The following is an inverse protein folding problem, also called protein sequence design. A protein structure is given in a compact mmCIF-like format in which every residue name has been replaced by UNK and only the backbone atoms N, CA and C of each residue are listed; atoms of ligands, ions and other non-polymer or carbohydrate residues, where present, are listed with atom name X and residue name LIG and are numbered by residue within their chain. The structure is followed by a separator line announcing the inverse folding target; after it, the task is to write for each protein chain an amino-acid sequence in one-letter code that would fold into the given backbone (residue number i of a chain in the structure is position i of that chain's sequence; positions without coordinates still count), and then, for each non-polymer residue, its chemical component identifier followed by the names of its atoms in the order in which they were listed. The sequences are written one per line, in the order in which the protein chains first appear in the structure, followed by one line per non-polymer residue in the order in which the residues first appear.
data_IF_094557286953
#
_entry.id   IF_094557286953
#
_cell.length_a   1.000
_cell.length_b   1.000
_cell.length_c   1.000
_cell.angle_alpha   90.00
_cell.angle_beta   90.00
_cell.angle_gamma   90.00
#
_symmetry.space_group_name_H-M   'P 1'
#
loop_
_entity.id
_entity.type
_entity.pdbx_description
1 polymer ?
#
# COMPACT_ATOMS: atom_id res chain seq x y z
N UNK A 1 -2.35 27.01 5.80
CA UNK A 1 -1.84 25.67 6.86
C UNK A 1 -1.05 24.77 6.60
N UNK A 2 0.65 24.85 7.46
CA UNK A 2 1.39 24.14 7.41
C UNK A 2 1.09 22.63 7.58
N UNK A 3 1.76 21.40 6.89
CA UNK A 3 1.23 20.12 7.37
C UNK A 3 1.87 19.76 8.40
N UNK A 4 1.28 19.09 9.26
CA UNK A 4 1.95 18.63 10.67
C UNK A 4 3.24 17.83 10.37
N UNK A 5 4.38 17.61 10.68
CA UNK A 5 5.52 16.87 10.81
C UNK A 5 5.61 16.10 11.92
N UNK A 6 5.02 16.16 12.85
CA UNK A 6 4.56 15.26 13.75
C UNK A 6 4.28 13.31 12.63
N UNK A 7 3.46 13.97 11.40
CA UNK A 7 3.21 12.79 11.02
C UNK A 7 4.09 12.28 9.56
N UNK A 8 4.91 13.38 9.23
CA UNK A 8 6.10 12.85 8.52
C UNK A 8 6.58 11.28 8.74
N UNK A 9 6.86 10.99 9.75
CA UNK A 9 7.64 9.48 9.77
C UNK A 9 6.07 8.41 9.82
N UNK A 10 5.18 8.87 10.07
CA UNK A 10 4.11 7.80 10.02
C UNK A 10 3.75 7.66 8.66
N UNK A 11 3.25 6.09 8.44
CA UNK A 11 2.98 5.37 7.37
C UNK A 11 1.39 6.22 7.01
N UNK A 12 0.88 6.60 5.98
CA UNK A 12 -0.34 6.69 5.89
C UNK A 12 -1.22 6.24 4.11
N UNK A 13 -2.24 5.82 4.47
CA UNK A 13 -2.79 5.18 3.55
C UNK A 13 -3.71 6.31 2.69
N UNK A 14 -3.19 6.57 1.23
CA UNK A 14 -3.92 6.85 0.05
C UNK A 14 -4.50 6.50 -0.81
N UNK A 15 -5.87 6.44 -1.13
CA UNK A 15 -6.76 5.97 -1.77
C UNK A 15 -6.86 6.31 -3.31
N UNK A 16 -6.69 5.61 -4.31
CA UNK A 16 -6.98 6.32 -5.93
C UNK A 16 -8.34 6.62 -6.08
N UNK A 17 -8.86 7.94 -6.79
CA UNK A 17 -10.12 8.50 -6.64
C UNK A 17 -10.58 7.43 -7.83
N UNK A 18 -9.41 6.87 -8.96
CA UNK A 18 -9.88 6.79 -10.17
C UNK A 18 -10.66 5.00 -9.80
N UNK A 19 -9.88 4.55 -9.06
CA UNK A 19 -9.88 2.73 -8.91
C UNK A 19 -10.28 1.81 -7.56
N UNK A 20 -9.64 2.87 -6.46
CA UNK A 20 -9.70 3.14 -4.99
C UNK A 20 -8.88 2.27 -4.63
N UNK A 21 -7.86 1.75 -5.67
CA UNK A 21 -6.06 1.28 -4.79
C UNK A 21 -5.61 2.26 -3.93
N UNK A 22 -5.86 1.20 -2.55
CA UNK A 22 -4.99 1.65 -1.32
C UNK A 22 -3.57 1.54 -1.97
N UNK A 23 -2.79 2.76 -1.12
CA UNK A 23 -1.41 2.64 -1.28
C UNK A 23 -0.92 3.24 0.18
N UNK A 24 0.23 2.78 0.59
CA UNK A 24 0.83 3.70 1.52
C UNK A 24 2.07 3.90 1.39
N UNK A 25 2.73 5.05 1.89
CA UNK A 25 3.72 5.85 2.34
C UNK A 25 4.03 6.84 3.39
N UNK A 26 5.30 6.93 3.52
CA UNK A 26 5.45 7.82 4.54
C UNK A 26 4.73 9.39 5.13
N UNK A 27 4.51 9.74 5.59
CA UNK A 27 3.80 11.22 5.47
C UNK A 27 5.01 12.07 5.03
N UNK A 28 6.09 12.08 5.13
CA UNK A 28 7.61 12.73 4.32
C UNK A 28 6.76 13.05 2.67
N UNK A 29 6.69 11.66 2.39
CA UNK A 29 6.73 11.46 0.81
C UNK A 29 5.46 12.40 0.46
N UNK A 30 4.14 12.06 1.13
CA UNK A 30 2.91 13.26 0.54
C UNK A 30 3.42 14.82 1.06
N UNK A 31 3.61 15.26 1.73
CA UNK A 31 4.50 16.27 1.95
C UNK A 31 4.68 16.93 0.75
N UNK A 32 5.82 16.40 0.10
CA UNK A 32 6.64 16.28 -1.18
C UNK A 32 5.97 16.20 -2.46
N UNK A 33 4.80 15.11 -2.54
CA UNK A 33 4.77 14.99 -3.42
C UNK A 33 3.54 15.41 -4.09
N UNK A 34 3.84 16.00 -5.49
CA UNK A 34 2.65 16.77 -6.23
C UNK A 34 1.94 15.76 -6.97
N UNK A 35 2.52 14.58 -7.64
CA UNK A 35 1.34 13.67 -8.54
C UNK A 35 2.24 12.52 -8.18
N UNK A 36 1.45 11.64 -8.64
CA UNK A 36 1.34 10.12 -8.25
C UNK A 36 1.17 9.39 -9.11
N UNK A 37 1.95 8.35 -9.40
CA UNK A 37 0.65 7.00 -10.52
C UNK A 37 0.31 5.69 -9.45
N UNK A 38 -0.80 5.97 -9.85
CA UNK A 38 -1.48 4.91 -9.21
C UNK A 38 -0.81 3.54 -9.15
N UNK A 39 -1.02 2.04 -8.75
CA UNK A 39 0.24 1.07 -8.66
C UNK A 39 -1.39 0.17 -9.64
N UNK A 40 -2.58 0.56 -9.36
CA UNK A 40 -3.52 -0.56 -9.43
C UNK A 40 -4.14 -0.04 -11.35
N UNK A 41 -4.80 0.82 -11.42
CA UNK A 41 -5.10 1.61 -12.88
C UNK A 41 -4.28 2.92 -13.61
N UNK A 42 -3.07 2.51 -13.11
CA UNK A 42 -1.85 3.38 -13.85
C UNK A 42 -2.01 4.82 -14.50
N UNK A 43 -3.09 5.69 -14.00
CA UNK A 43 -3.09 6.69 -14.00
C UNK A 43 -2.12 7.69 -13.23
N UNK A 44 -1.70 8.50 -14.11
CA UNK A 44 -1.24 9.80 -13.59
C UNK A 44 -2.10 10.89 -12.49
N UNK A 45 -2.08 10.80 -11.25
CA UNK A 45 -2.94 11.67 -10.02
C UNK A 45 -2.44 12.66 -10.07
N UNK A 46 -3.24 13.98 -9.93
CA UNK A 46 -2.28 15.24 -8.93
C UNK A 46 -2.90 14.79 -7.49
N UNK A 47 -2.02 14.73 -6.50
CA UNK A 47 -2.43 15.16 -5.36
C UNK A 47 -2.24 16.67 -4.89
N UNK A 48 -3.75 17.44 -4.54
CA UNK A 48 -3.50 18.54 -4.30
C UNK A 48 -3.64 18.80 -3.13
N UNK A 49 -2.94 19.98 -2.85
CA UNK A 49 -2.82 20.23 -1.30
C UNK A 49 -4.38 20.69 -0.75
N UNK A 50 -5.52 20.54 -0.80
CA UNK A 50 -6.33 20.32 0.07
C UNK A 50 -6.74 18.78 -0.06
N UNK A 51 -6.18 18.05 -0.90
CA UNK A 51 -6.60 16.53 -0.56
C UNK A 51 -5.38 15.84 0.45
N UNK A 52 -4.15 16.64 0.60
CA UNK A 52 -2.79 16.35 1.85
C UNK A 52 -3.52 17.05 2.84
N UNK A 53 -4.21 18.06 2.78
CA UNK A 53 -4.94 18.70 4.26
C UNK A 53 -5.56 17.74 5.01
N UNK A 54 -6.64 17.14 4.10
CA UNK A 54 -8.00 15.99 4.81
C UNK A 54 -7.00 14.82 5.12
N UNK A 55 -5.87 14.70 3.90
CA UNK A 55 -5.15 12.81 4.34
C UNK A 55 -4.69 14.02 5.90
N UNK A 56 -3.95 14.50 6.05
CA UNK A 56 -3.46 14.68 7.59
C UNK A 56 -4.35 15.00 8.46
N UNK A 57 -5.01 15.38 8.33
CA UNK A 57 -6.32 15.84 9.06
C UNK A 57 -7.14 14.22 9.92
N UNK A 58 -7.75 13.58 8.32
CA UNK A 58 -8.04 12.53 9.17
C UNK A 58 -7.09 11.43 10.07
N UNK A 59 -5.45 11.53 9.93
CA UNK A 59 -4.29 11.04 10.28
C UNK A 59 -4.17 11.59 11.90
N UNK A 60 -4.34 12.74 12.04
CA UNK A 60 -4.29 13.55 12.95
C UNK A 60 -5.18 13.37 14.24
N UNK A 61 -6.36 12.83 13.59
CA UNK A 61 -8.02 12.30 14.20
C UNK A 61 -7.85 11.15 15.04
N UNK A 62 -7.42 10.35 14.29
CA UNK A 62 -6.91 8.34 14.28
C UNK A 62 -5.60 8.98 15.28
N UNK A 63 -4.50 9.27 15.21
CA UNK A 63 -3.37 9.82 16.24
C UNK A 63 -4.03 9.95 18.07
N UNK A 64 -4.99 11.13 17.83
CA UNK A 64 -5.73 11.07 19.00
C UNK A 64 -5.99 10.22 19.72
N UNK A 65 -6.95 9.43 18.46
CA UNK A 65 -8.17 8.52 18.94
C UNK A 65 -7.08 6.82 19.40
N UNK A 66 -6.13 6.45 18.78
CA UNK A 66 -5.71 5.62 18.46
C UNK A 66 -4.30 5.40 19.41
N UNK A 67 -4.63 5.53 20.88
CA UNK A 67 -3.36 4.62 21.67
C UNK A 67 -3.05 2.85 21.36
N UNK A 68 -4.12 2.93 20.76
CA UNK A 68 -4.76 0.98 20.85
C UNK A 68 -5.05 0.60 19.59
N UNK A 69 -3.80 -0.40 18.72
CA UNK A 69 -4.28 -1.22 17.95
C UNK A 69 -3.32 -1.50 16.79
N UNK A 70 -2.28 -2.50 17.22
CA UNK A 70 -2.16 -3.50 16.18
C UNK A 70 -1.28 -2.90 14.89
N UNK A 71 0.03 -2.67 14.65
CA UNK A 71 0.46 -2.88 13.12
C UNK A 71 0.01 -4.15 12.60
N UNK A 72 -1.05 -4.11 11.39
CA UNK A 72 -0.95 -5.15 10.54
C UNK A 72 0.02 -5.09 9.49
N UNK A 73 0.95 -5.91 9.82
CA UNK A 73 1.91 -6.52 8.79
C UNK A 73 1.63 -6.28 7.27
N UNK A 74 2.33 -5.44 6.28
CA UNK A 74 2.21 -6.07 4.73
C UNK A 74 1.68 -7.39 4.73
N UNK A 75 0.98 -7.73 3.91
CA UNK A 75 0.58 -8.37 3.12
C UNK A 75 1.57 -9.61 2.24
N UNK A 76 2.29 -10.47 3.05
CA UNK A 76 3.16 -11.72 2.65
C UNK A 76 2.64 -12.31 1.04
N UNK A 77 3.08 -11.72 -0.10
CA UNK A 77 2.50 -12.14 -1.33
C UNK A 77 2.45 -14.00 -1.28
N UNK A 78 1.77 -14.38 -1.10
CA UNK A 78 2.20 -16.46 -1.06
C UNK A 78 3.17 -16.37 -2.44
N UNK A 79 4.18 -16.65 -1.93
CA UNK A 79 5.70 -16.80 -2.85
C UNK A 79 5.20 -18.26 -3.30
N UNK A 80 5.12 -18.96 -4.80
CA UNK A 80 4.92 -19.44 -5.50
C UNK A 80 5.38 -21.10 -4.96
N UNK A 81 4.26 -21.43 -4.82
CA UNK A 81 4.61 -23.31 -4.60
C UNK A 81 5.17 -23.82 -5.23
N UNK A 82 5.87 -23.95 -6.08
CA UNK A 82 6.88 -24.52 -6.44
C UNK A 82 6.71 -26.07 -6.02
N UNK A 83 5.61 -26.73 -7.08
CA UNK A 83 5.44 -28.11 -6.93
C UNK A 83 6.36 -28.78 -7.86
N UNK A 84 6.94 -29.61 -6.68
CA UNK A 84 7.74 -30.77 -7.17
C UNK A 84 7.26 -31.87 -8.44
N UNK A 85 7.62 -32.12 -8.83
CA UNK A 85 7.72 -32.54 -10.38
C UNK A 85 7.53 -34.39 -9.92
N UNK A 86 6.36 -34.88 -9.81
CA UNK A 86 6.35 -35.75 -9.78
C UNK A 86 6.22 -37.24 -10.91
N UNK A 87 6.45 -38.06 -11.43
CA UNK A 87 6.44 -39.03 -11.65
C UNK A 87 5.76 -38.79 -13.22
N UNK A 88 6.06 -38.73 -14.10
CA UNK A 88 5.93 -39.61 -15.75
C UNK A 88 6.45 -41.19 -15.49
N UNK A 89 5.82 -42.26 -15.24
CA UNK A 89 6.21 -43.22 -15.57
C UNK A 89 5.63 -43.59 -16.51
N UNK A 90 6.81 -44.53 -17.51
CA UNK A 90 5.80 -45.19 -18.75
C UNK A 90 5.76 -46.91 -18.45
N UNK A 91 5.05 -47.07 -19.01
CA UNK A 91 4.72 -48.69 -18.75
C UNK A 91 5.65 -49.68 -19.94
N UNK A 92 5.86 -50.94 -19.64
CA UNK A 92 6.32 -52.30 -20.04
C UNK A 92 7.51 -52.25 -20.63
N UNK A 93 8.12 -53.31 -21.06
CA UNK A 93 7.70 -54.77 -21.16
C UNK A 93 8.96 -56.12 -21.43
N UNK A 94 8.97 -56.96 -20.95
CA UNK A 94 9.51 -58.12 -22.14
C UNK A 94 11.00 -58.33 -22.16
N UNK A 95 11.32 -59.52 -21.61
CA UNK A 95 12.67 -60.53 -21.64
C UNK A 95 13.15 -61.11 -20.91
#
# INVERSE_FOLDING_TARGET
MPLPQTLSSIEMTLECPACGTAFIKPGRWFIAAAHYRCEGCQRLHRLTYPEKVELFDRYTKRLTTVSQRGTTRPRECPSLQGNDKASDAPPGREG
#
